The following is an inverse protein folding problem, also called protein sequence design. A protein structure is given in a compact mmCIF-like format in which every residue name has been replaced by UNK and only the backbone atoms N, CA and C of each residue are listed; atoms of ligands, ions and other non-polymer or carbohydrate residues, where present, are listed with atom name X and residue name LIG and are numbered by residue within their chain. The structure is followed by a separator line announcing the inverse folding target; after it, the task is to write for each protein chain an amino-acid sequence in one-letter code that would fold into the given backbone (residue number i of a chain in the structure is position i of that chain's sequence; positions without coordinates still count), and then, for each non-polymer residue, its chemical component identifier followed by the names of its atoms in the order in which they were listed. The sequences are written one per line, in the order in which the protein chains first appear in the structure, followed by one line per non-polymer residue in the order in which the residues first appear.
data_IF_481183987637
#
_entry.id   IF_481183987637
#
_cell.length_a   1.000
_cell.length_b   1.000
_cell.length_c   1.000
_cell.angle_alpha   90.00
_cell.angle_beta   90.00
_cell.angle_gamma   90.00
#
_symmetry.space_group_name_H-M   'P 1'
#
loop_
_entity.id
_entity.type
_entity.pdbx_description
1 polymer ?
#
# COMPACT_ATOMS: atom_id res chain seq x y z
N UNK A 1 -24.50 -1.18 13.19
CA UNK A 1 -24.05 -0.96 11.96
C UNK A 1 -22.68 -0.17 11.72
N UNK A 2 -21.47 -0.27 11.19
CA UNK A 2 -20.21 -0.05 11.29
C UNK A 2 -20.32 0.92 10.22
N UNK A 3 -20.13 1.96 10.47
CA UNK A 3 -20.42 3.14 9.95
C UNK A 3 -19.60 2.67 8.55
N UNK A 4 -20.18 3.15 6.89
CA UNK A 4 -19.46 2.87 5.94
C UNK A 4 -17.72 3.74 5.94
N UNK A 5 -16.92 3.07 6.01
CA UNK A 5 -15.19 3.70 5.56
C UNK A 5 -15.03 3.42 4.52
N UNK A 6 -14.14 4.42 3.66
CA UNK A 6 -13.94 4.49 2.64
C UNK A 6 -12.34 4.29 2.23
N UNK A 7 -11.89 4.03 1.34
CA UNK A 7 -11.01 4.04 0.78
C UNK A 7 -10.06 5.08 -0.20
N UNK A 8 -9.43 5.75 0.53
CA UNK A 8 -9.15 6.91 -0.51
C UNK A 8 -7.65 6.08 -1.93
N UNK A 9 -8.22 6.36 -3.14
CA UNK A 9 -7.52 6.31 -3.80
C UNK A 9 -7.19 7.71 -4.71
N UNK A 10 -5.69 8.41 -4.78
CA UNK A 10 -5.73 9.49 -5.06
C UNK A 10 -5.63 9.66 -6.67
N UNK A 11 -6.55 10.49 -7.33
CA UNK A 11 -7.32 10.24 -8.60
C UNK A 11 -5.76 10.51 -9.47
N UNK A 12 -5.08 10.95 -9.18
CA UNK A 12 -3.33 10.74 -9.93
C UNK A 12 -3.09 9.43 -10.10
N UNK A 13 -3.08 8.54 -9.00
CA UNK A 13 -2.79 7.05 -9.09
C UNK A 13 -4.03 6.46 -9.34
N UNK A 14 -5.27 6.60 -9.60
CA UNK A 14 -6.36 5.87 -10.46
C UNK A 14 -6.52 5.91 -11.56
N UNK A 15 -5.87 6.85 -11.83
CA UNK A 15 -5.82 7.46 -13.99
C UNK A 15 -4.55 6.75 -14.14
N UNK A 16 -3.36 6.11 -13.80
CA UNK A 16 -2.12 6.05 -14.39
C UNK A 16 -2.85 4.36 -14.98
N UNK A 17 -2.49 4.42 -16.02
CA UNK A 17 -2.61 3.58 -17.03
C UNK A 17 -1.81 2.25 -16.83
N UNK A 18 -0.32 2.57 -16.41
CA UNK A 18 0.84 1.93 -16.48
C UNK A 18 0.75 1.13 -14.87
N UNK A 19 0.30 1.35 -14.09
CA UNK A 19 -0.05 0.74 -13.11
C UNK A 19 -0.99 -0.52 -12.58
N UNK A 20 -0.70 -1.74 -12.23
CA UNK A 20 -2.00 -2.58 -11.84
C UNK A 20 -3.22 -2.11 -11.22
N UNK A 21 -4.36 -3.00 -10.87
CA UNK A 21 -5.11 -2.60 -10.08
C UNK A 21 -4.70 -2.89 -8.81
N UNK A 22 -4.04 -4.21 -8.55
CA UNK A 22 -3.11 -4.71 -7.38
C UNK A 22 -3.04 -3.19 -6.64
N UNK A 23 -1.65 -2.99 -7.61
CA UNK A 23 -0.73 -1.87 -6.75
C UNK A 23 -1.38 -0.76 -6.54
N UNK A 24 -2.74 -0.11 -7.28
CA UNK A 24 -3.61 0.97 -6.77
C UNK A 24 -4.21 0.52 -5.82
N UNK A 25 -4.99 -0.62 -5.60
CA UNK A 25 -5.59 -0.93 -4.31
C UNK A 25 -4.62 -1.21 -2.98
N UNK A 26 -2.97 -1.27 -2.83
CA UNK A 26 -1.91 -1.42 -2.38
C UNK A 26 -2.15 -0.36 -1.76
N UNK A 27 -1.70 0.66 -2.44
CA UNK A 27 -1.58 2.49 -2.36
C UNK A 27 -2.54 2.70 -1.61
N UNK A 28 -4.27 2.51 -1.79
CA UNK A 28 -5.20 2.86 -1.14
C UNK A 28 -5.08 2.31 0.19
N UNK A 29 -4.65 1.05 0.66
CA UNK A 29 -4.90 0.49 1.66
C UNK A 29 -3.69 0.71 2.82
N UNK A 30 -2.33 1.18 2.40
CA UNK A 30 -1.46 1.66 2.91
C UNK A 30 -1.78 3.53 3.00
N UNK A 31 -2.45 4.45 2.23
CA UNK A 31 -3.07 5.44 2.86
C UNK A 31 -3.73 5.46 3.95
N UNK A 32 -4.32 4.20 4.13
CA UNK A 32 -5.57 4.53 5.63
C UNK A 32 -4.55 3.71 6.58
N UNK A 33 -3.49 3.14 6.54
CA UNK A 33 -2.94 2.40 7.40
C UNK A 33 -1.93 3.63 8.08
N UNK A 34 -1.39 4.62 6.94
CA UNK A 34 -0.26 5.91 7.13
C UNK A 34 -1.12 6.86 8.23
N UNK A 35 -2.52 7.04 8.25
CA UNK A 35 -3.62 7.91 9.20
C UNK A 35 -2.85 9.35 8.96
N UNK A 36 -3.01 10.29 9.77
CA UNK A 36 -2.35 11.45 9.96
C UNK A 36 -0.63 11.49 10.34
N UNK A 37 0.20 10.52 10.35
CA UNK A 37 1.64 10.18 10.55
C UNK A 37 2.44 10.32 9.55
N UNK A 38 1.42 9.63 8.03
CA UNK A 38 2.08 9.22 6.83
C UNK A 38 2.57 8.42 6.49
N UNK A 39 3.09 7.52 7.63
CA UNK A 39 3.71 5.99 7.73
C UNK A 39 3.07 4.82 8.45
N UNK A 40 2.73 4.09 7.24
CA UNK A 40 2.51 3.07 7.07
C UNK A 40 3.28 2.07 7.38
N UNK A 41 2.75 0.82 8.34
CA UNK A 41 3.69 -0.34 8.52
C UNK A 41 2.91 -2.13 8.65
N UNK A 42 1.68 -1.90 7.70
CA UNK A 42 1.54 -3.53 7.59
C UNK A 42 2.48 -4.52 7.94
N UNK A 43 2.52 -6.13 8.02
CA UNK A 43 2.82 -6.66 7.66
C UNK A 43 2.37 -7.33 5.89
N UNK A 44 3.49 -7.45 5.40
CA UNK A 44 2.84 -8.34 4.38
C UNK A 44 2.11 -9.38 3.86
N UNK A 45 1.46 -10.10 5.09
CA UNK A 45 0.82 -11.06 5.21
C UNK A 45 -0.63 -9.89 5.35
N UNK A 46 -0.87 -9.17 6.33
CA UNK A 46 -1.91 -8.41 6.48
C UNK A 46 -2.55 -8.00 5.41
N UNK A 47 -1.98 -6.83 4.69
CA UNK A 47 -2.33 -6.73 3.37
C UNK A 47 -2.77 -7.59 2.68
N UNK A 48 -1.72 -9.16 2.60
CA UNK A 48 -2.36 -10.10 1.44
C UNK A 48 -4.06 -10.62 1.54
N UNK A 49 -3.86 -10.81 3.57
CA UNK A 49 -5.23 -10.88 3.84
C UNK A 49 -6.39 -9.88 3.29
N UNK A 50 -6.30 -8.51 4.01
CA UNK A 50 -7.48 -7.65 3.33
C UNK A 50 -7.85 -7.61 2.23
N UNK A 51 -6.87 -7.60 1.31
CA UNK A 51 -6.49 -7.85 -0.39
C UNK A 51 -7.17 -8.53 -1.24
N UNK A 52 -7.52 -9.70 -0.36
CA UNK A 52 -7.53 -11.00 -1.12
C UNK A 52 -6.66 -11.56 -2.08
N UNK A 53 -5.08 -11.21 -1.43
CA UNK A 53 -4.36 -11.48 -2.45
C UNK A 53 -2.91 -12.64 -1.83
N UNK A 54 -2.11 -13.07 -2.38
CA UNK A 54 -0.76 -13.81 -1.75
C UNK A 54 0.18 -12.16 -1.40
N UNK A 55 1.04 -13.09 -0.15
CA UNK A 55 1.60 -12.25 0.16
C UNK A 55 3.13 -11.43 -0.89
N UNK A 56 3.16 -12.70 -1.72
CA UNK A 56 3.38 -12.49 -3.09
C UNK A 56 3.48 -11.30 -4.07
N UNK A 57 2.17 -11.64 -3.74
CA UNK A 57 1.28 -10.48 -4.73
C UNK A 57 1.47 -9.06 -4.53
N UNK A 58 1.15 -8.83 -3.24
CA UNK A 58 1.22 -7.57 -2.31
C UNK A 58 3.10 -7.15 -2.46
N UNK A 59 3.98 -8.15 -2.28
CA UNK A 59 5.13 -7.99 -2.29
C UNK A 59 5.49 -6.97 -3.92
N UNK A 60 4.97 -7.79 -4.58
CA UNK A 60 4.95 -7.55 -6.33
C UNK A 60 4.66 -5.79 -6.56
N UNK A 61 3.55 -5.85 -6.01
CA UNK A 61 2.40 -4.52 -6.50
C UNK A 61 3.13 -3.44 -5.18
N UNK A 62 4.18 -3.44 -4.24
CA UNK A 62 4.69 -2.37 -3.83
C UNK A 62 6.02 -2.24 -4.46
N UNK A 63 7.00 -3.54 -4.92
CA UNK A 63 7.91 -3.30 -5.77
C UNK A 63 7.74 -2.24 -7.29
N UNK A 64 6.59 -2.63 -7.50
CA UNK A 64 6.01 -1.53 -8.69
C UNK A 64 5.37 -0.41 -8.22
N UNK A 65 4.74 0.12 -7.40
CA UNK A 65 4.86 1.20 -6.61
C UNK A 65 6.19 2.14 -6.60
N UNK A 66 7.24 1.48 -5.90
CA UNK A 66 8.43 2.30 -6.03
C UNK A 66 9.38 2.25 -7.40
N UNK A 67 9.16 1.13 -8.07
CA UNK A 67 9.39 1.82 -9.36
C UNK A 67 9.15 2.79 -9.54
N UNK A 68 7.96 2.80 -10.10
CA UNK A 68 7.22 4.50 -10.37
C UNK A 68 7.48 6.07 -9.41
N UNK A 69 8.01 5.38 -8.12
CA UNK A 69 8.82 6.17 -7.16
C UNK A 69 7.17 6.75 -6.43
N UNK A 70 6.03 6.37 -5.98
CA UNK A 70 5.19 6.22 -5.41
C UNK A 70 5.14 5.71 -4.29
N UNK A 71 6.13 5.08 -3.95
CA UNK A 71 6.06 4.68 -2.72
C UNK A 71 7.58 4.46 -2.03
N UNK A 72 7.84 4.90 -1.38
CA UNK A 72 9.41 4.63 -0.31
C UNK A 72 9.16 3.60 0.59
N UNK A 73 10.14 2.35 1.19
CA UNK A 73 9.99 1.56 1.97
C UNK A 73 11.42 1.46 2.78
N UNK A 74 11.42 1.65 3.80
CA UNK A 74 12.31 1.51 4.98
C UNK A 74 12.14 0.67 5.87
N UNK A 75 13.51 -0.28 5.60
CA UNK A 75 13.33 -1.30 6.49
C UNK A 75 14.06 -1.42 7.99
N UNK A 76 13.14 -2.11 8.91
CA UNK A 76 13.40 -1.84 10.28
C UNK A 76 14.32 -2.95 11.10
N UNK A 77 14.39 -3.75 10.16
CA UNK A 77 14.91 -4.68 10.85
C UNK A 77 15.06 -6.51 10.24
N UNK A 78 15.71 -7.48 11.03
CA UNK A 78 15.06 -8.83 10.39
C UNK A 78 13.72 -9.15 11.38
N UNK A 79 12.64 -9.45 10.89
CA UNK A 79 11.37 -10.15 11.45
C UNK A 79 10.41 -8.59 11.60
N UNK A 80 10.83 -7.83 11.70
CA UNK A 80 10.01 -6.80 11.82
C UNK A 80 8.88 -6.37 10.27
N UNK A 81 7.89 -5.84 10.09
CA UNK A 81 7.52 -4.68 9.39
C UNK A 81 8.10 -3.82 8.73
N UNK A 82 7.91 -3.71 7.24
CA UNK A 82 8.66 -2.46 6.84
C UNK A 82 8.07 -1.49 7.14
N UNK A 83 8.44 -0.40 6.97
CA UNK A 83 7.36 1.12 7.10
C UNK A 83 7.81 1.24 5.66
N UNK A 84 5.92 1.90 5.33
CA UNK A 84 6.05 2.41 3.93
C UNK A 84 5.87 3.98 4.24
N UNK A 85 6.13 4.85 3.32
CA UNK A 85 5.53 6.12 2.62
C UNK A 85 5.20 6.02 1.36
N UNK A 86 3.87 6.90 1.08
CA UNK A 86 2.90 6.68 0.29
C UNK A 86 3.47 8.04 -0.15
N UNK A 87 4.28 8.33 -1.10
CA UNK A 87 4.68 9.84 -1.93
C UNK A 87 3.56 10.00 -2.83
N UNK A 88 3.75 11.67 -2.26
CA UNK A 88 2.32 12.27 -2.50
C UNK A 88 3.01 13.45 -3.99
#
# INVERSE_FOLDING_TARGET
MSQLTFAPIPNEILRRTDLSHGAKLCCARLIQYAGKDGQAFPKLATLGEELGMSPRAVQRFLTELESHKLLTTQQRGRGQSNIYHVNK
#
